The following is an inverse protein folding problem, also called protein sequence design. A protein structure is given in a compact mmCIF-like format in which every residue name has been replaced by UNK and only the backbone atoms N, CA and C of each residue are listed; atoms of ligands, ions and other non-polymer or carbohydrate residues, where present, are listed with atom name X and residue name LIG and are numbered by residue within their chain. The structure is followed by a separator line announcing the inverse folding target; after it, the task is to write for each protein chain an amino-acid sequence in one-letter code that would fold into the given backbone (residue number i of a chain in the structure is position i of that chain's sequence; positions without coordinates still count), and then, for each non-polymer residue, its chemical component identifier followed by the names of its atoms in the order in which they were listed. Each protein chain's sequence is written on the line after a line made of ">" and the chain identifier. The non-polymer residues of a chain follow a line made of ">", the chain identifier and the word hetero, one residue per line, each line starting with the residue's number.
data_IF_410767616071
#
_entry.id   IF_410767616071
#
_cell.length_a   1.000
_cell.length_b   1.000
_cell.length_c   1.000
_cell.angle_alpha   90.00
_cell.angle_beta   90.00
_cell.angle_gamma   90.00
#
_symmetry.space_group_name_H-M   'P 1'
#
loop_
_entity.id
_entity.type
_entity.pdbx_description
1 polymer ?
#
# COMPACT_ATOMS: atom_id res chain seq x y z
N UNK A 1 -7.84 -15.44 -19.03
CA UNK A 1 -6.62 -14.66 -17.48
C UNK A 1 -6.71 -13.43 -17.11
N UNK A 2 -7.61 -13.17 -16.22
CA UNK A 2 -7.23 -11.24 -15.92
C UNK A 2 -6.09 -11.09 -15.79
N UNK A 3 -5.00 -10.28 -16.59
CA UNK A 3 -3.90 -9.18 -16.70
C UNK A 3 -4.12 -8.45 -15.47
N UNK A 4 -4.02 -9.94 -14.15
CA UNK A 4 -4.11 -9.04 -13.32
C UNK A 4 -2.61 -8.52 -12.70
N UNK A 5 -2.75 -7.02 -13.19
CA UNK A 5 -1.36 -5.90 -12.82
C UNK A 5 -1.47 -5.80 -11.63
N UNK A 6 -0.74 -5.55 -10.66
CA UNK A 6 -0.53 -5.53 -9.36
C UNK A 6 -0.90 -3.87 -9.19
N UNK A 7 -1.60 -3.51 -8.74
CA UNK A 7 -2.14 -1.65 -7.87
C UNK A 7 -0.87 -1.32 -7.43
N UNK A 8 -0.58 -0.20 -8.19
CA UNK A 8 0.72 0.43 -7.36
C UNK A 8 0.55 1.31 -7.14
N UNK A 9 1.82 1.89 -6.43
CA UNK A 9 1.47 3.59 -6.07
C UNK A 9 2.65 4.43 -7.28
N UNK A 10 2.39 5.26 -6.99
CA UNK A 10 3.63 6.41 -7.55
C UNK A 10 5.15 6.69 -6.77
N UNK A 11 6.18 6.30 -7.50
CA UNK A 11 7.15 6.24 -6.94
C UNK A 11 7.53 7.23 -5.36
N UNK A 12 6.72 8.48 -5.60
CA UNK A 12 7.13 9.56 -4.65
C UNK A 12 5.86 9.36 -3.72
N UNK A 13 5.42 10.49 -2.97
CA UNK A 13 3.68 10.47 -2.43
C UNK A 13 3.06 10.44 -2.89
N UNK A 14 1.73 9.50 -2.26
CA UNK A 14 0.82 9.57 -2.92
C UNK A 14 -0.62 9.93 -1.99
N UNK A 15 -1.23 10.12 -3.01
CA UNK A 15 -2.76 10.56 -2.79
C UNK A 15 -3.34 9.14 -1.96
N UNK A 16 -4.66 9.84 -0.98
CA UNK A 16 -5.53 8.95 -0.37
C UNK A 16 -6.15 8.11 -1.30
N UNK A 17 -7.01 8.40 -2.59
CA UNK A 17 -7.39 7.72 -3.74
C UNK A 17 -6.51 6.67 -4.00
N UNK A 18 -5.10 7.36 -4.09
CA UNK A 18 -4.36 6.27 -4.62
C UNK A 18 -3.93 5.01 -3.58
N UNK A 19 -3.98 5.52 -1.68
CA UNK A 19 -3.78 4.73 -0.85
C UNK A 19 -5.12 3.38 -1.00
N UNK A 20 -6.52 4.41 -1.07
CA UNK A 20 -7.65 3.77 -1.32
C UNK A 20 -7.68 2.44 -2.16
N UNK A 21 -7.29 2.86 -3.40
CA UNK A 21 -7.16 1.78 -4.55
C UNK A 21 -6.09 0.69 -4.24
N UNK A 22 -4.94 0.85 -3.51
CA UNK A 22 -4.31 -0.51 -2.77
C UNK A 22 -5.11 -0.99 -2.23
N UNK A 23 -5.72 -0.15 -0.50
CA UNK A 23 -6.58 -1.39 0.03
C UNK A 23 -7.65 -1.60 -0.19
N UNK A 24 -8.10 -1.13 -1.21
CA UNK A 24 -9.51 -1.91 -1.91
C UNK A 24 -8.41 -3.61 -2.87
N UNK A 25 -7.63 -3.20 -3.28
CA UNK A 25 -6.71 -4.31 -4.04
C UNK A 25 -6.70 -4.90 -3.04
N UNK A 26 -5.90 -4.79 -2.32
CA UNK A 26 -5.03 -5.93 -1.18
C UNK A 26 -5.41 -5.52 0.02
N UNK A 27 -6.33 -7.20 0.93
CA UNK A 27 -6.58 -7.37 2.21
C UNK A 27 -5.73 -6.80 3.32
N UNK A 28 -4.46 -7.78 2.94
CA UNK A 28 -3.18 -6.92 3.79
C UNK A 28 -2.43 -5.61 4.05
N UNK A 29 -3.03 -4.75 3.20
CA UNK A 29 -2.84 -3.39 3.09
C UNK A 29 -4.02 -2.41 4.13
N UNK A 30 -3.35 -1.96 4.97
CA UNK A 30 -4.18 -0.89 5.86
C UNK A 30 -3.71 0.63 5.69
N UNK A 31 -4.32 1.55 5.50
CA UNK A 31 -4.23 2.84 5.75
C UNK A 31 -4.34 2.83 7.84
N UNK A 32 -3.15 3.86 8.39
CA UNK A 32 -3.23 3.79 9.58
C UNK A 32 -2.75 4.83 10.01
N UNK A 33 -2.86 5.67 11.30
CA UNK A 33 -2.51 6.71 11.88
C UNK A 33 -3.21 8.22 10.86
N UNK A 34 -4.31 8.10 10.37
CA UNK A 34 -4.92 9.27 10.16
C UNK A 34 -5.34 10.22 10.41
N UNK A 35 -4.26 11.20 9.96
CA UNK A 35 -4.40 12.68 10.16
C UNK A 35 -5.08 13.63 9.67
N UNK A 36 -5.53 13.22 8.57
CA UNK A 36 -6.43 13.45 7.20
C UNK A 36 -5.63 13.79 5.97
N UNK A 37 -4.25 15.00 5.99
CA UNK A 37 -3.59 15.12 4.76
C UNK A 37 -2.47 13.83 5.04
N UNK A 38 -2.22 13.53 6.60
CA UNK A 38 -0.92 12.66 6.79
C UNK A 38 -1.61 11.45 6.76
N UNK A 39 -0.95 10.51 6.87
CA UNK A 39 -1.25 9.02 6.92
C UNK A 39 -0.14 8.50 6.59
N UNK A 40 -0.50 6.91 6.87
CA UNK A 40 0.44 5.71 6.72
C UNK A 40 -0.06 4.78 6.01
N UNK A 41 0.51 4.23 4.86
CA UNK A 41 0.34 2.73 4.22
C UNK A 41 1.15 1.49 5.34
N UNK A 42 0.38 0.71 5.43
CA UNK A 42 0.63 -0.65 6.12
C UNK A 42 1.01 -1.85 5.56
N UNK A 43 1.71 -2.15 5.83
CA UNK A 43 1.37 -3.81 4.76
C UNK A 43 1.94 -4.63 5.54
N UNK A 44 0.65 -6.05 5.81
CA UNK A 44 1.18 -7.02 6.90
C UNK A 44 1.48 -8.28 5.51
N UNK A 45 2.37 -9.31 6.60
CA UNK A 45 2.47 -10.58 5.99
C UNK A 45 1.07 -11.65 6.21
N UNK A 46 1.12 -12.35 5.17
CA UNK A 46 -0.32 -13.35 5.77
C UNK A 46 -0.54 -13.87 6.86
N UNK A 47 0.48 -13.79 8.12
CA UNK A 47 1.08 -14.22 9.23
C UNK A 47 0.27 -12.82 10.44
N UNK A 48 0.01 -11.46 9.45
CA UNK A 48 -0.56 -10.36 10.51
C UNK A 48 0.51 -9.60 10.70
N UNK A 49 1.61 -9.93 10.70
CA UNK A 49 2.93 -8.93 11.11
C UNK A 49 3.34 -7.98 10.31
N UNK A 50 3.83 -6.88 10.68
CA UNK A 50 4.09 -5.55 9.65
C UNK A 50 5.75 -6.24 9.17
N UNK A 51 5.10 -5.95 7.45
CA UNK A 51 6.36 -6.60 6.81
C UNK A 51 6.68 -4.97 6.40
N UNK A 52 5.92 -3.95 6.08
CA UNK A 52 6.97 -2.69 6.03
C UNK A 52 5.43 -1.19 5.82
N UNK A 53 5.75 -0.22 6.44
CA UNK A 53 5.14 1.30 6.19
C UNK A 53 5.92 2.26 6.00
N UNK A 54 4.82 2.55 4.91
CA UNK A 54 5.69 4.52 4.72
C UNK A 54 4.40 5.73 4.76
N UNK A 55 4.86 6.50 5.71
CA UNK A 55 4.04 8.04 5.23
C UNK A 55 3.92 8.11 3.80
N UNK A 56 2.48 9.00 3.72
CA UNK A 56 2.07 9.22 2.14
C UNK A 56 2.53 10.08 1.59
N UNK A 57 3.47 11.53 2.49
CA UNK A 57 4.25 12.22 1.98
C UNK A 57 5.75 11.94 2.10
N UNK A 58 5.99 10.81 2.45
CA UNK A 58 7.49 10.45 2.50
C UNK A 58 7.97 10.52 1.05
N UNK A 59 9.09 11.18 0.77
CA UNK A 59 9.51 11.50 -0.95
C UNK A 59 9.45 10.31 -1.85
N UNK A 60 9.95 9.03 -1.49
CA UNK A 60 10.13 7.78 -1.61
C UNK A 60 9.36 6.67 -1.85
N UNK A 61 7.93 7.19 -1.01
CA UNK A 61 7.21 6.47 0.04
C UNK A 61 6.74 4.84 -1.16
N UNK A 62 6.00 5.62 -2.66
CA UNK A 62 5.60 4.22 -3.06
C UNK A 62 7.05 3.75 -4.05
N UNK A 63 7.85 3.88 -3.99
CA UNK A 63 9.07 3.20 -4.39
C UNK A 63 9.65 2.10 -3.20
N UNK A 64 9.46 2.49 -1.94
CA UNK A 64 9.81 1.54 -1.07
C UNK A 64 8.48 0.63 -0.61
N UNK A 65 7.37 1.06 -0.76
CA UNK A 65 6.19 -0.01 -0.85
C UNK A 65 5.69 -0.74 -1.92
N UNK A 66 5.96 -0.55 -3.18
CA UNK A 66 5.80 -1.03 -4.54
C UNK A 66 6.16 -2.37 -4.40
N UNK A 67 7.51 -2.88 -4.21
CA UNK A 67 8.46 -4.24 -3.94
C UNK A 67 7.62 -5.38 -3.13
N UNK A 68 6.78 -4.86 -2.14
CA UNK A 68 6.14 -5.34 -1.53
C UNK A 68 4.63 -5.58 -1.89
N UNK A 69 4.17 -4.78 -2.08
CA UNK A 69 3.12 -4.81 -3.10
C UNK A 69 2.86 -5.46 -3.95
N UNK A 70 4.12 -5.51 -5.00
CA UNK A 70 4.44 -6.73 -6.36
C UNK A 70 4.42 -8.11 -5.66
N UNK A 71 5.29 -8.14 -4.50
CA UNK A 71 5.56 -9.71 -4.37
C UNK A 71 4.41 -10.32 -3.07
N UNK A 72 4.04 -9.60 -2.49
CA UNK A 72 3.53 -9.73 -0.87
C UNK A 72 1.96 -9.55 -1.10
N UNK A 73 1.21 -8.66 -1.87
CA UNK A 73 0.16 -7.86 -2.01
C UNK A 73 -0.52 -9.41 -1.90
N UNK A 74 -1.65 -9.59 -1.07
CA UNK A 74 -2.43 -9.99 -1.29
C UNK A 74 -4.26 -10.01 -1.34
N UNK A 75 -4.53 -10.49 -2.25
CA UNK A 75 -6.04 -9.56 -3.11
C UNK A 75 -6.43 -9.79 -2.19
N UNK A 76 -7.74 -8.84 -2.40
CA UNK A 76 -9.67 -9.32 -2.05
C UNK A 76 -9.99 -10.27 -3.13
N UNK A 77 -10.36 -10.72 -1.80
CA UNK A 77 -11.81 -11.55 -2.87
C UNK A 77 -13.22 -11.05 -3.41
#
# INVERSE_FOLDING_TARGET
>A
MSDCHPVLLPEGPFSREQAMAVTTAYRNVLIEDDQGTHFRLVIHNAEGQLRWRCWNFEPDAGKQLNPYLASEGILRQ
#
